data_IF_135261169371
#
_entry.id   IF_135261169371
#
_cell.length_a   1.000
_cell.length_b   1.000
_cell.length_c   1.000
_cell.angle_alpha   90.00
_cell.angle_beta   90.00
_cell.angle_gamma   90.00
#
_symmetry.space_group_name_H-M   'P 1'
#
loop_
_entity.id
_entity.type
_entity.pdbx_description
1 polymer ?
#
# COMPACT_ATOMS: atom_id res chain seq x y z
N UNK A 1 6.62 -4.43 -32.35
CA UNK A 1 7.03 -5.43 -31.61
C UNK A 1 5.76 -5.45 -30.56
N UNK A 2 5.47 -6.09 -29.17
CA UNK A 2 4.35 -6.07 -28.72
C UNK A 2 5.45 -5.86 -26.99
N UNK A 3 4.85 -4.96 -25.94
CA UNK A 3 5.35 -4.95 -24.72
C UNK A 3 4.31 -4.89 -24.01
N UNK A 4 4.31 -5.94 -23.02
CA UNK A 4 3.99 -5.94 -21.49
C UNK A 4 4.27 -5.43 -20.03
N UNK A 5 3.92 -4.65 -19.76
CA UNK A 5 3.44 -3.69 -18.49
C UNK A 5 2.90 -4.39 -17.60
N UNK A 6 3.95 -4.53 -16.45
CA UNK A 6 2.92 -5.06 -15.03
C UNK A 6 2.77 -3.23 -14.46
N UNK A 7 1.67 -3.53 -13.73
CA UNK A 7 1.23 -2.40 -12.73
C UNK A 7 0.80 -2.80 -11.46
N UNK A 8 0.88 -2.81 -10.49
CA UNK A 8 0.22 -3.14 -8.98
C UNK A 8 0.14 -2.15 -8.39
N UNK A 9 -1.34 -2.26 -7.73
CA UNK A 9 -1.37 -0.88 -6.58
C UNK A 9 -1.73 -2.22 -5.70
N UNK A 10 -0.95 -1.22 -4.26
CA UNK A 10 -1.31 -1.65 -2.98
C UNK A 10 -1.81 -0.56 -1.94
N UNK A 11 -3.17 -0.91 -1.86
CA UNK A 11 -3.73 -0.16 -0.92
C UNK A 11 -4.22 -1.49 -0.14
N UNK A 12 -4.18 -0.77 1.03
CA UNK A 12 -5.22 -1.49 2.51
C UNK A 12 -5.90 -0.16 3.23
N UNK A 13 -7.49 -0.27 3.12
CA UNK A 13 -8.08 0.82 3.85
C UNK A 13 -7.84 0.14 5.68
N UNK A 14 -8.33 1.51 6.90
CA UNK A 14 -8.61 1.17 7.85
C UNK A 14 -10.45 0.83 7.63
N UNK A 15 -10.05 -0.35 8.83
CA UNK A 15 -11.62 -0.96 9.46
C UNK A 15 -11.70 -0.83 9.89
N UNK A 16 -13.06 -0.13 10.58
CA UNK A 16 -13.50 0.50 11.68
C UNK A 16 -14.28 -0.20 11.84
N UNK A 17 -14.64 -0.12 13.33
CA UNK A 17 -14.79 -0.95 14.17
C UNK A 17 -16.45 -0.82 14.08
N UNK A 18 -17.22 -1.43 14.84
CA UNK A 18 -18.88 -1.51 15.01
C UNK A 18 -18.80 -0.11 16.13
N UNK A 19 -19.59 1.04 15.57
CA UNK A 19 -19.72 2.32 16.04
C UNK A 19 -21.02 2.79 16.49
N UNK A 20 -21.35 3.14 17.35
CA UNK A 20 -23.31 3.68 17.64
C UNK A 20 -23.08 4.67 17.72
N UNK A 21 -24.54 5.37 18.15
CA UNK A 21 -24.46 6.88 18.33
C UNK A 21 -24.32 6.87 19.87
N UNK A 22 -24.29 6.28 20.53
CA UNK A 22 -24.04 6.54 22.28
C UNK A 22 -22.77 6.55 22.16
N UNK A 23 -21.60 5.97 21.12
CA UNK A 23 -20.14 6.17 21.10
C UNK A 23 -20.06 7.78 20.97
N UNK A 24 -21.24 8.77 20.28
CA UNK A 24 -20.46 10.02 19.93
C UNK A 24 -19.96 10.26 21.09
N UNK A 25 -18.98 11.20 20.97
CA UNK A 25 -18.24 12.15 22.35
C UNK A 25 -18.22 11.50 23.34
N UNK A 26 -18.20 10.50 23.59
CA UNK A 26 -17.54 9.08 24.32
C UNK A 26 -16.25 8.41 24.07
N UNK A 27 -16.15 8.04 23.12
CA UNK A 27 -14.71 7.27 22.72
C UNK A 27 -14.65 8.25 20.97
N UNK A 28 -13.32 7.82 20.90
CA UNK A 28 -13.26 8.81 19.45
C UNK A 28 -12.03 7.52 18.75
N UNK A 29 -11.66 6.29 19.22
CA UNK A 29 -11.20 5.33 18.34
C UNK A 29 -12.53 4.67 17.97
N UNK A 30 -12.63 5.41 16.05
CA UNK A 30 -13.05 4.62 15.39
C UNK A 30 -12.82 3.26 14.37
N UNK A 31 -11.57 2.68 14.73
CA UNK A 31 -11.22 1.93 13.84
C UNK A 31 -10.59 0.83 14.79
N UNK A 32 -10.52 -0.82 14.25
CA UNK A 32 -10.22 -1.59 14.74
C UNK A 32 -9.08 -1.98 13.99
N UNK A 33 -8.33 -1.74 15.54
CA UNK A 33 -6.91 -2.16 15.69
C UNK A 33 -6.63 -3.81 15.58
N UNK A 34 -7.08 -4.35 15.79
CA UNK A 34 -7.09 -5.96 16.11
C UNK A 34 -6.99 -6.44 14.36
N UNK A 35 -8.60 -6.28 14.26
CA UNK A 35 -8.57 -6.62 12.45
C UNK A 35 -7.65 -5.64 11.45
N UNK A 36 -7.05 -4.39 11.70
CA UNK A 36 -6.22 -3.94 10.98
C UNK A 36 -4.90 -4.44 10.54
N UNK A 37 -4.31 -4.92 12.44
CA UNK A 37 -3.58 -5.60 12.28
C UNK A 37 -3.43 -6.84 12.12
N UNK A 38 -4.64 -8.15 12.49
CA UNK A 38 -4.28 -9.65 11.65
C UNK A 38 -4.34 -9.44 10.19
N UNK A 39 -5.51 -8.48 9.59
CA UNK A 39 -5.56 -8.57 8.53
C UNK A 39 -4.24 -8.36 7.53
N UNK A 40 -3.51 -7.23 8.28
CA UNK A 40 -1.98 -6.97 7.58
C UNK A 40 -0.96 -7.82 7.72
N UNK A 41 -0.92 -8.52 9.04
CA UNK A 41 -0.10 -9.80 8.76
C UNK A 41 -0.12 -10.54 8.14
N UNK A 42 -1.50 -10.98 8.17
CA UNK A 42 -2.25 -12.09 7.07
C UNK A 42 -1.51 -11.57 5.74
N UNK A 43 -1.57 -10.61 4.86
CA UNK A 43 -1.54 -10.35 3.90
C UNK A 43 -0.18 -10.13 3.75
N UNK A 44 0.71 -9.67 4.35
CA UNK A 44 1.65 -9.30 4.79
C UNK A 44 3.01 -10.76 4.12
N UNK A 45 2.24 -11.81 5.11
CA UNK A 45 2.89 -13.14 4.64
C UNK A 45 2.18 -14.04 3.09
N UNK A 46 1.39 -14.36 3.36
CA UNK A 46 0.59 -14.32 2.10
C UNK A 46 0.67 -14.37 0.58
N UNK A 47 0.84 -12.56 0.37
CA UNK A 47 0.98 -11.91 -0.76
C UNK A 47 2.15 -10.84 -0.55
N UNK A 48 2.67 -9.65 -0.04
CA UNK A 48 3.68 -9.01 0.11
C UNK A 48 5.29 -9.97 -0.09
N UNK A 49 5.11 -10.43 0.78
CA UNK A 49 6.66 -10.74 1.23
C UNK A 49 6.92 -11.72 0.02
N UNK A 50 6.11 -13.14 -0.36
CA UNK A 50 6.22 -13.34 -1.47
C UNK A 50 6.44 -12.84 -2.98
N UNK A 51 5.18 -12.32 -2.81
CA UNK A 51 5.21 -11.81 -4.42
C UNK A 51 7.12 -10.79 -4.63
N UNK A 52 7.23 -9.75 -3.90
CA UNK A 52 8.02 -8.78 -3.26
C UNK A 52 9.45 -9.84 -3.58
N UNK A 53 9.68 -10.88 -3.24
CA UNK A 53 10.82 -12.08 -3.24
C UNK A 53 10.82 -12.47 -4.66
N UNK A 54 9.69 -13.00 -5.36
CA UNK A 54 9.54 -13.39 -6.56
C UNK A 54 9.76 -12.49 -7.83
N UNK A 55 9.16 -11.01 -7.46
CA UNK A 55 9.76 -10.19 -8.34
C UNK A 55 11.01 -9.97 -8.17
N UNK A 56 12.04 -9.83 -6.83
CA UNK A 56 13.35 -9.50 -6.96
C UNK A 56 14.10 -10.79 -7.84
N UNK A 57 13.44 -11.83 -7.06
CA UNK A 57 14.37 -13.04 -8.44
C UNK A 57 13.71 -12.75 -9.72
N UNK A 58 13.04 -12.78 -10.12
CA UNK A 58 12.83 -12.18 -11.79
C UNK A 58 13.84 -11.09 -12.57
N UNK A 59 13.58 -10.11 -11.48
CA UNK A 59 14.72 -8.91 -12.02
C UNK A 59 16.25 -9.01 -11.89
N UNK A 60 16.71 -9.76 -11.04
CA UNK A 60 18.08 -10.76 -10.95
C UNK A 60 18.12 -11.52 -12.29
N UNK A 61 17.35 -12.37 -12.26
CA UNK A 61 17.39 -13.56 -13.49
C UNK A 61 17.32 -12.94 -14.57
N UNK A 62 16.72 -11.81 -15.10
CA UNK A 62 16.36 -11.26 -16.32
C UNK A 62 17.45 -9.94 -16.37
N UNK A 63 18.43 -9.91 -15.74
CA UNK A 63 19.65 -8.54 -15.39
C UNK A 63 19.14 -7.78 -15.60
N UNK A 64 18.03 -7.09 -15.13
CA UNK A 64 17.13 -5.60 -14.91
C UNK A 64 16.55 -5.42 -16.40
N UNK A 65 16.48 -6.91 -17.08
CA UNK A 65 15.30 -6.11 -18.12
C UNK A 65 13.81 -6.71 -17.84
N UNK A 66 13.46 -7.06 -16.69
CA UNK A 66 12.05 -7.18 -15.80
C UNK A 66 12.44 -5.77 -15.39
N UNK A 67 10.85 -5.31 -15.85
CA UNK A 67 10.81 -4.20 -15.10
C UNK A 67 9.44 -4.03 -14.89
N UNK A 68 8.91 -3.48 -13.34
CA UNK A 68 7.45 -3.40 -12.87
C UNK A 68 6.80 -1.73 -12.37
N UNK A 69 5.79 -1.71 -12.09
CA UNK A 69 5.30 -0.41 -11.31
C UNK A 69 4.41 -0.73 -10.54
N UNK A 70 4.98 0.40 -9.19
CA UNK A 70 3.65 0.07 -7.91
C UNK A 70 3.15 1.71 -8.16
N UNK A 71 2.25 1.67 -7.18
CA UNK A 71 1.38 2.54 -6.54
C UNK A 71 1.12 1.78 -4.94
N UNK A 72 1.59 2.81 -4.15
CA UNK A 72 1.26 2.73 -2.39
C UNK A 72 0.63 3.78 -2.36
N UNK A 73 -0.52 3.08 -1.50
CA UNK A 73 -1.92 4.13 -0.45
C UNK A 73 -0.69 4.76 0.56
N UNK A 74 -0.67 5.78 1.26
CA UNK A 74 -0.05 6.50 2.59
C UNK A 74 -0.90 5.03 3.74
N UNK A 75 -2.24 5.12 3.38
CA UNK A 75 -2.97 4.05 4.38
C UNK A 75 -2.20 2.76 4.39
N UNK A 76 -1.77 2.34 3.40
CA UNK A 76 -1.06 1.03 2.92
C UNK A 76 0.70 1.13 3.78
N UNK A 77 0.98 2.63 3.71
CA UNK A 77 2.42 2.34 4.15
C UNK A 77 2.39 2.52 5.37
N UNK A 78 1.26 3.33 6.21
CA UNK A 78 0.91 3.51 8.23
C UNK A 78 1.14 2.37 8.30
N UNK A 79 0.04 1.14 7.92
CA UNK A 79 0.03 0.52 8.48
C UNK A 79 1.00 -0.73 8.22
N UNK A 80 1.80 -1.09 7.25
CA UNK A 80 2.93 -1.22 6.92
C UNK A 80 4.22 -0.71 8.02
N UNK A 81 4.22 0.16 8.08
CA UNK A 81 4.87 0.91 9.29
C UNK A 81 5.02 0.62 10.73
N UNK A 82 3.69 0.47 10.68
CA UNK A 82 2.53 0.12 12.85
C UNK A 82 2.70 -1.59 12.95
N UNK A 83 2.76 -2.32 11.74
CA UNK A 83 2.42 -3.44 11.77
C UNK A 83 3.29 -4.99 11.06
N UNK A 84 3.77 -4.25 9.73
CA UNK A 84 4.74 -5.12 9.12
C UNK A 84 5.76 -4.49 8.25
N UNK A 85 6.89 -3.89 8.93
CA UNK A 85 8.17 -2.64 8.69
C UNK A 85 8.66 -3.80 7.68
N UNK A 86 8.77 -5.17 7.81
CA UNK A 86 9.59 -5.66 6.84
C UNK A 86 8.97 -5.87 5.54
N UNK A 87 7.67 -5.90 5.27
CA UNK A 87 7.51 -4.97 3.81
C UNK A 87 7.75 -4.15 3.13
N UNK A 88 7.84 -3.00 3.70
CA UNK A 88 8.14 -1.98 3.57
C UNK A 88 9.65 -1.76 3.04
N UNK A 89 10.79 -2.82 4.03
CA UNK A 89 12.01 -2.70 3.38
C UNK A 89 11.71 -3.96 2.31
N UNK A 90 11.29 -4.66 1.95
CA UNK A 90 11.43 -5.43 1.24
C UNK A 90 10.70 -4.36 -0.57
N UNK A 91 10.18 -3.85 0.08
CA UNK A 91 9.75 -2.78 -1.30
C UNK A 91 10.77 -1.47 -1.05
N UNK A 92 11.48 -1.42 -0.58
CA UNK A 92 13.02 -0.74 -0.45
C UNK A 92 14.01 -1.77 -1.62
N UNK A 93 14.03 -2.85 -1.59
CA UNK A 93 15.05 -3.61 -1.91
C UNK A 93 14.90 -3.76 -3.01
N UNK A 94 13.58 -3.86 -3.84
CA UNK A 94 12.84 -3.80 -4.94
C UNK A 94 12.91 -2.50 -5.91
N UNK A 95 12.92 -0.77 -4.84
CA UNK A 95 13.57 0.20 -5.60
C UNK A 95 14.76 0.22 -5.78
N UNK A 96 15.44 -0.33 -5.00
CA UNK A 96 17.05 0.10 -5.34
C UNK A 96 17.61 -0.71 -6.33
N UNK A 97 17.03 -2.05 -7.15
CA UNK A 97 17.23 -2.53 -8.46
C UNK A 97 17.61 -1.55 -9.82
N UNK A 98 16.55 0.00 -9.53
CA UNK A 98 16.14 0.57 -10.46
C UNK A 98 15.58 0.26 -11.30
N UNK A 99 14.61 -0.93 -11.27
CA UNK A 99 14.02 -1.59 -12.21
C UNK A 99 12.37 -1.83 -11.99
N UNK A 100 12.09 -1.37 -10.58
CA UNK A 100 10.84 -0.28 -9.98
C UNK A 100 10.81 0.97 -9.91
N UNK A 101 9.56 1.55 -10.60
CA UNK A 101 8.97 2.86 -10.73
C UNK A 101 7.58 2.68 -9.38
N UNK A 102 8.22 3.96 -8.82
CA UNK A 102 6.70 4.17 -8.20
C UNK A 102 5.77 5.01 -8.81
N UNK A 103 4.52 4.82 -8.96
CA UNK A 103 3.90 6.03 -9.22
C UNK A 103 3.01 6.51 -8.09
N UNK A 104 2.30 8.16 -8.13
CA UNK A 104 1.90 8.86 -7.08
C UNK A 104 0.20 8.33 -7.22
N UNK A 105 -0.12 8.64 -5.69
CA UNK A 105 -1.80 8.14 -5.69
C UNK A 105 -1.88 9.21 -4.78
N UNK A 106 -3.46 9.17 -4.77
CA UNK A 106 -4.06 10.09 -3.24
C UNK A 106 -3.93 8.83 -1.99
N UNK A 107 -3.60 9.43 -1.06
CA UNK A 107 -3.06 8.93 0.32
C UNK A 107 -3.88 8.19 0.74
N UNK A 108 -5.66 8.61 0.63
CA UNK A 108 -6.59 7.83 0.99
C UNK A 108 -6.89 6.43 -0.18
N UNK A 109 -6.34 6.37 -1.09
CA UNK A 109 -6.56 6.29 -2.42
C UNK A 109 -8.49 6.36 -2.91
N UNK A 110 -8.63 7.78 -2.94
CA UNK A 110 -9.61 8.41 -2.71
C UNK A 110 -10.32 8.93 -3.76
N UNK A 111 -11.50 9.16 -4.78
CA UNK A 111 -12.17 9.95 -5.43
C UNK A 111 -12.30 11.35 -5.34
N UNK A 112 -11.35 11.82 -4.22
CA UNK A 112 -11.27 13.84 -3.78
C UNK A 112 -11.84 14.10 -4.82
N UNK A 113 -10.97 14.63 -5.74
CA UNK A 113 -10.95 15.32 -7.17
C UNK A 113 -12.07 15.54 -7.41
N UNK A 114 -12.93 14.50 -7.30
CA UNK A 114 -14.88 14.48 -7.88
C UNK A 114 -15.16 15.68 -7.12
N UNK A 115 -14.97 15.90 -5.65
CA UNK A 115 -15.73 16.69 -4.65
C UNK A 115 -15.08 17.99 -4.37
N UNK A 116 -13.72 17.91 -4.04
CA UNK A 116 -13.18 18.25 -3.72
C UNK A 116 -11.25 18.88 -4.11
N UNK A 117 -11.13 20.07 -5.17
CA UNK A 117 -9.63 19.91 -5.28
C UNK A 117 -8.82 20.08 -4.39
N UNK A 118 -9.14 21.43 -3.51
CA UNK A 118 -8.30 21.07 -2.20
C UNK A 118 -7.95 19.72 -1.40
N UNK A 119 -8.50 19.19 -1.27
CA UNK A 119 -8.65 17.45 -0.64
C UNK A 119 -7.83 16.76 -1.76
N UNK A 120 -7.91 16.45 -3.14
CA UNK A 120 -7.36 16.09 -3.57
C UNK A 120 -5.67 16.71 -3.54
N UNK A 121 -5.14 17.58 -3.60
CA UNK A 121 -3.62 18.09 -3.29
C UNK A 121 -3.34 18.24 -2.31
N UNK A 122 -3.92 18.00 -0.93
CA UNK A 122 -3.65 17.55 0.06
C UNK A 122 -3.33 16.05 0.40
N UNK A 123 -4.05 15.31 -0.47
CA UNK A 123 -3.70 13.48 -0.32
C UNK A 123 -2.78 13.65 -1.52
N UNK A 124 -2.34 14.06 -2.56
CA UNK A 124 -1.12 13.50 -2.98
C UNK A 124 0.12 14.76 -3.08
N UNK A 125 0.32 15.44 -1.97
CA UNK A 125 1.00 16.52 -1.48
C UNK A 125 2.07 15.28 -0.69
#
# INVERSE_FOLDING_TARGET
MSALCFYFQVHQPYRLRHYTFFDIGVDSFYEDEDANCGIMLKVARKCYLPMNALLLKLIRKYDGRFKVSFSISGTALDQFEAYAPEVIQSFRELVATGCVELLSETYNHSLAFLYSPEEFREQVA
#
